data_IF_683462025194
#
_entry.id   IF_683462025194
#
_cell.length_a   1.000
_cell.length_b   1.000
_cell.length_c   1.000
_cell.angle_alpha   90.00
_cell.angle_beta   90.00
_cell.angle_gamma   90.00
#
_symmetry.space_group_name_H-M   'P 1'
#
loop_
_entity.id
_entity.type
_entity.pdbx_description
1 polymer ?
#
# COMPACT_ATOMS: atom_id res chain seq x y z
N UNK A 1 1.40 1.04 7.01
CA UNK A 1 0.34 0.86 6.61
C UNK A 1 -0.51 0.10 7.47
N UNK A 2 -0.36 -0.30 8.59
CA UNK A 2 -1.41 -0.70 9.52
C UNK A 2 -2.46 -0.42 9.81
N UNK A 3 -2.36 1.39 9.71
CA UNK A 3 -3.37 2.28 9.91
C UNK A 3 -4.43 2.53 8.68
N UNK A 4 -3.65 2.38 7.41
CA UNK A 4 -5.22 2.10 6.48
C UNK A 4 -5.75 0.77 6.72
N UNK A 5 -5.44 -0.19 6.46
CA UNK A 5 -5.94 -1.51 7.24
C UNK A 5 -6.52 -1.20 8.33
N UNK A 6 -6.48 -0.92 9.30
CA UNK A 6 -7.36 -0.71 10.13
C UNK A 6 -8.41 0.52 10.00
N UNK A 7 -8.51 1.33 9.51
CA UNK A 7 -9.24 2.31 8.91
C UNK A 7 -10.17 1.14 8.18
N UNK A 8 -10.02 0.80 7.26
CA UNK A 8 -10.76 -0.50 6.67
C UNK A 8 -11.83 -0.95 7.56
N UNK A 9 -10.88 -1.81 8.34
CA UNK A 9 -11.57 -2.43 9.35
C UNK A 9 -12.87 -1.54 10.37
N UNK A 10 -12.34 -0.55 10.93
CA UNK A 10 -13.18 0.65 11.60
C UNK A 10 -14.24 1.10 10.80
N UNK A 11 -14.31 1.22 9.25
CA UNK A 11 -15.55 1.31 8.34
C UNK A 11 -16.02 0.01 8.25
N UNK A 12 -15.98 -0.92 8.36
CA UNK A 12 -16.33 -2.09 7.86
C UNK A 12 -17.45 -2.35 9.26
N UNK A 13 -16.96 -2.08 10.76
CA UNK A 13 -17.59 -2.10 11.94
C UNK A 13 -18.52 -1.43 12.05
N UNK A 14 -18.59 -0.49 11.47
CA UNK A 14 -20.31 0.66 11.52
C UNK A 14 -21.36 -0.07 11.69
N UNK A 15 -21.46 -1.20 10.75
CA UNK A 15 -22.36 -1.62 9.90
C UNK A 15 -23.06 -1.38 8.62
N UNK A 16 -22.62 0.14 8.44
CA UNK A 16 -22.79 0.23 7.19
C UNK A 16 -22.86 -0.74 5.93
N UNK A 17 -23.82 -0.43 5.14
CA UNK A 17 -24.10 -1.32 3.38
C UNK A 17 -23.13 -0.88 2.40
N UNK A 18 -23.31 0.60 2.28
CA UNK A 18 -22.62 1.19 1.22
C UNK A 18 -21.39 2.52 1.86
N UNK A 19 -20.54 2.64 1.20
CA UNK A 19 -19.62 3.45 1.33
C UNK A 19 -19.41 4.72 0.02
N UNK A 20 -19.00 6.09 0.52
CA UNK A 20 -19.08 6.97 -0.22
C UNK A 20 -17.31 7.23 -0.43
N UNK A 21 -16.69 6.99 -1.50
CA UNK A 21 -15.53 7.47 -1.76
C UNK A 21 -15.29 8.64 -2.29
N UNK A 22 -13.82 9.43 -1.93
CA UNK A 22 -13.27 10.57 -2.36
C UNK A 22 -13.00 10.61 -3.87
N UNK A 23 -12.88 9.15 -4.33
CA UNK A 23 -12.85 9.09 -5.69
C UNK A 23 -13.45 7.77 -5.95
N UNK A 24 -13.58 7.56 -7.16
CA UNK A 24 -14.10 6.02 -8.25
C UNK A 24 -15.80 5.63 -7.40
N UNK A 25 -15.99 4.37 -7.88
CA UNK A 25 -17.28 4.29 -7.67
C UNK A 25 -18.13 3.97 -6.21
N UNK A 26 -19.09 3.75 -6.14
CA UNK A 26 -19.69 3.43 -4.65
C UNK A 26 -18.96 1.84 -4.19
N UNK A 27 -18.89 2.18 -2.57
CA UNK A 27 -18.52 0.01 -2.78
C UNK A 27 -19.00 -0.13 -1.45
N UNK A 28 -19.69 -1.53 -1.69
CA UNK A 28 -20.19 -2.24 -0.59
C UNK A 28 -19.38 -2.53 0.32
N UNK A 29 -19.96 -3.39 1.63
CA UNK A 29 -18.97 -4.40 2.65
C UNK A 29 -17.81 -5.06 1.67
N UNK A 30 -18.09 -5.92 0.84
CA UNK A 30 -16.95 -5.97 0.18
C UNK A 30 -16.29 -5.92 -0.35
N UNK A 31 -16.49 -4.97 -1.14
CA UNK A 31 -15.42 -3.68 -1.80
C UNK A 31 -14.41 -3.14 -0.74
N UNK A 32 -14.61 -3.00 0.64
CA UNK A 32 -13.67 -2.25 1.49
C UNK A 32 -12.98 -3.63 2.23
N UNK A 33 -13.82 -4.83 2.20
CA UNK A 33 -12.93 -6.18 2.67
C UNK A 33 -11.80 -6.35 1.69
N UNK A 34 -12.00 -6.27 0.38
CA UNK A 34 -10.80 -6.39 -0.82
C UNK A 34 -10.18 -5.96 -0.42
N UNK A 35 -9.97 -4.23 -0.48
CA UNK A 35 -9.33 -2.89 -0.05
C UNK A 35 -8.38 -3.39 1.07
N UNK A 36 -9.09 -3.74 1.81
CA UNK A 36 -8.29 -4.17 3.45
C UNK A 36 -7.53 -5.57 3.38
N UNK A 37 -7.88 -6.32 2.59
CA UNK A 37 -6.64 -7.46 2.14
C UNK A 37 -5.94 -7.27 1.52
N UNK A 38 -5.96 -6.58 0.13
CA UNK A 38 -5.02 -6.18 -0.92
C UNK A 38 -4.00 -4.98 -0.17
N UNK A 39 -4.47 -4.44 0.60
CA UNK A 39 -3.68 -3.49 1.02
C UNK A 39 -2.69 -4.73 2.30
N UNK A 40 -3.19 -5.55 2.63
CA UNK A 40 -2.62 -6.40 4.01
C UNK A 40 -1.57 -7.07 3.38
N UNK A 41 -2.37 -8.13 2.06
CA UNK A 41 -1.19 -9.14 1.25
C UNK A 41 0.04 -7.83 1.02
N UNK A 42 0.02 -6.54 -0.09
CA UNK A 42 0.79 -5.95 -0.02
C UNK A 42 1.63 -5.68 1.24
N UNK A 43 1.23 -5.33 2.24
CA UNK A 43 2.23 -5.08 3.49
C UNK A 43 3.16 -6.18 4.01
N UNK A 44 2.51 -7.53 4.07
CA UNK A 44 3.28 -8.98 4.45
C UNK A 44 4.28 -9.00 3.25
N UNK A 45 4.09 -8.73 1.81
CA UNK A 45 4.98 -8.47 0.99
C UNK A 45 6.52 -7.72 0.99
N UNK A 46 5.87 -6.41 1.39
CA UNK A 46 6.76 -5.30 1.73
C UNK A 46 7.94 -5.46 3.10
N UNK A 47 6.90 -6.11 4.29
CA UNK A 47 7.47 -6.08 5.13
C UNK A 47 8.45 -7.47 5.18
N UNK A 48 8.10 -8.83 4.55
CA UNK A 48 9.23 -9.77 4.19
C UNK A 48 10.03 -9.26 3.62
N UNK A 49 10.14 -8.40 2.68
CA UNK A 49 11.64 -8.10 1.84
C UNK A 49 12.51 -7.45 2.90
N UNK A 50 11.74 -6.60 3.91
CA UNK A 50 12.34 -5.81 4.77
C UNK A 50 13.06 -6.55 6.03
N UNK A 51 12.62 -7.56 6.38
CA UNK A 51 13.25 -8.82 7.23
C UNK A 51 14.24 -9.41 6.64
N UNK A 52 14.20 -9.65 5.27
CA UNK A 52 15.22 -10.12 4.49
C UNK A 52 16.76 -9.30 3.97
N UNK A 53 16.60 -7.94 4.26
CA UNK A 53 17.33 -6.83 4.16
C UNK A 53 17.61 -6.00 2.19
N UNK A 54 16.11 -6.62 2.29
CA UNK A 54 16.34 -6.20 0.65
C UNK A 54 16.16 -4.53 0.21
N UNK A 55 17.02 -3.52 -0.16
CA UNK A 55 16.78 -2.39 -0.64
C UNK A 55 15.36 -1.86 -0.73
N UNK A 56 15.05 -1.03 -0.48
CA UNK A 56 13.38 -0.49 -0.77
C UNK A 56 13.46 0.03 -1.90
N UNK A 57 14.50 0.45 -2.84
CA UNK A 57 13.59 0.67 -4.13
C UNK A 57 13.52 -0.57 -4.84
N UNK A 58 14.42 -1.79 -4.65
CA UNK A 58 14.51 -3.25 -5.01
C UNK A 58 13.00 -3.73 -4.94
N UNK A 59 12.62 -3.72 -3.38
CA UNK A 59 11.10 -4.19 -3.02
C UNK A 59 10.63 -3.44 -3.48
N UNK A 60 10.11 -2.60 -3.85
CA UNK A 60 9.10 -1.49 -4.62
C UNK A 60 8.94 -2.03 -5.59
N UNK A 61 9.99 -2.51 -6.34
CA UNK A 61 10.04 -2.93 -7.83
C UNK A 61 9.08 -4.51 -7.79
N UNK A 62 9.40 -5.09 -6.90
CA UNK A 62 9.63 -6.53 -6.47
C UNK A 62 7.53 -6.50 -6.19
N UNK A 63 7.17 -5.89 -5.10
CA UNK A 63 5.85 -5.26 -4.91
C UNK A 63 4.90 -5.29 -6.31
N UNK A 64 5.64 -4.33 -6.93
CA UNK A 64 5.00 -3.61 -8.21
C UNK A 64 4.82 -4.85 -9.13
N UNK A 65 5.64 -5.84 -9.39
CA UNK A 65 5.54 -6.42 -10.05
C UNK A 65 4.89 -8.09 -9.57
N UNK A 66 4.31 -8.07 -8.53
CA UNK A 66 3.62 -9.09 -7.74
C UNK A 66 2.15 -8.49 -8.14
N UNK A 67 1.87 -7.64 -8.29
CA UNK A 67 0.60 -6.69 -8.59
C UNK A 67 0.26 -6.10 -9.80
N UNK A 68 1.18 -6.35 -10.81
CA UNK A 68 0.55 -6.43 -12.44
C UNK A 68 -0.40 -6.45 -12.88
N UNK A 69 -1.08 -5.37 -13.95
CA UNK A 69 -2.41 -5.86 -13.94
C UNK A 69 -3.47 -5.35 -13.10
N UNK A 70 -3.41 -5.40 -11.97
CA UNK A 70 -4.42 -5.23 -10.56
C UNK A 70 -4.40 -3.73 -10.12
N UNK A 71 -3.30 -2.98 -10.72
CA UNK A 71 -3.98 -1.42 -9.97
C UNK A 71 -3.84 -0.71 -11.10
N UNK A 72 -4.66 0.68 -11.41
CA UNK A 72 -4.57 1.57 -12.32
C UNK A 72 -3.64 2.59 -12.35
N UNK A 73 -2.45 2.43 -10.97
CA UNK A 73 -1.29 3.76 -11.10
C UNK A 73 -0.64 2.35 -10.32
N UNK A 74 0.24 1.39 -10.65
CA UNK A 74 0.92 0.77 -9.81
C UNK A 74 2.49 1.55 -8.86
N UNK A 75 2.83 2.46 -10.14
CA UNK A 75 3.69 3.56 -9.37
C UNK A 75 3.63 3.87 -7.86
N UNK A 76 2.33 4.14 -7.60
CA UNK A 76 2.12 4.27 -6.43
C UNK A 76 2.48 3.61 -5.29
N UNK A 77 2.34 1.83 -5.45
CA UNK A 77 2.73 1.60 -4.86
C UNK A 77 4.11 1.23 -4.20
N UNK A 78 5.25 2.29 -4.23
CA UNK A 78 6.30 2.74 -3.76
C UNK A 78 5.99 3.20 -2.79
N UNK A 79 5.16 4.21 -2.32
CA UNK A 79 4.49 4.54 -0.87
C UNK A 79 3.88 3.98 0.20
N UNK A 80 3.42 3.13 -0.49
CA UNK A 80 2.82 1.64 0.36
C UNK A 80 4.47 1.30 0.96
N UNK A 81 5.03 0.41 0.09
CA UNK A 81 6.09 0.00 0.30
C UNK A 81 7.04 0.58 1.42
N UNK A 82 7.87 2.04 1.02
CA UNK A 82 7.96 2.54 2.04
C UNK A 82 7.37 2.99 3.36
N UNK A 83 5.88 3.21 3.63
CA UNK A 83 5.47 2.89 4.83
C UNK A 83 5.62 1.86 5.34
N UNK A 84 5.87 0.58 4.71
CA UNK A 84 5.64 -0.37 5.47
C UNK A 84 7.26 -1.14 6.03
N UNK A 85 7.85 -0.10 5.38
CA UNK A 85 9.68 -0.68 5.79
C UNK A 85 9.74 0.31 7.21
N UNK A 86 9.23 1.56 7.05
CA UNK A 86 8.76 2.85 8.00
C UNK A 86 8.50 1.94 9.34
N UNK A 87 7.53 1.34 9.33
CA UNK A 87 6.72 0.42 9.97
C UNK A 87 7.40 -0.96 10.98
N UNK A 88 8.22 -1.13 9.50
CA UNK A 88 8.81 -2.65 10.03
C UNK A 88 10.58 -1.87 10.94
N UNK A 89 10.51 -0.84 11.18
CA UNK A 89 11.92 0.07 11.82
C UNK A 89 12.95 0.01 10.67
N UNK A 90 13.15 -0.12 9.99
CA UNK A 90 14.02 0.27 8.91
C UNK A 90 14.41 1.80 8.70
N UNK A 91 15.25 1.97 9.24
CA UNK A 91 15.96 3.35 8.92
C UNK A 91 16.61 3.81 7.57
N UNK A 92 16.40 5.40 7.39
CA UNK A 92 16.49 6.16 6.41
C UNK A 92 15.50 5.85 5.37
N UNK A 93 14.54 5.45 5.89
CA UNK A 93 13.05 5.21 5.14
C UNK A 93 12.92 6.83 4.59
N UNK A 94 12.31 7.57 3.34
CA UNK A 94 12.08 8.73 3.06
C UNK A 94 10.82 8.88 3.29
N UNK A 95 10.75 10.30 3.77
CA UNK A 95 8.96 10.63 4.43
C UNK A 95 8.94 12.55 3.84
N UNK A 96 9.90 12.61 3.13
CA UNK A 96 9.83 13.61 2.44
C UNK A 96 8.43 13.52 1.55
N UNK A 97 7.67 14.53 1.20
CA UNK A 97 6.62 14.48 -0.19
C UNK A 97 7.29 14.52 -1.11
N UNK A 98 8.58 15.19 -1.66
CA UNK A 98 9.23 14.99 -3.01
C UNK A 98 10.46 13.40 -3.12
N UNK A 99 10.49 12.86 -2.11
CA UNK A 99 11.58 12.04 -2.27
C UNK A 99 10.25 10.85 -2.45
N UNK A 100 9.22 10.56 -1.66
CA UNK A 100 7.98 9.91 -2.29
C UNK A 100 7.94 9.88 -3.24
N UNK A 101 7.62 11.11 -4.08
CA UNK A 101 7.35 10.89 -5.42
C UNK A 101 8.26 10.49 -6.72
N UNK A 102 9.75 10.92 -6.39
CA UNK A 102 10.97 10.63 -6.63
C UNK A 102 11.27 8.91 -6.87
N UNK A 103 10.24 8.70 -5.68
CA UNK A 103 10.28 7.19 -6.01
C UNK A 103 9.08 6.52 -6.61
N UNK A 104 7.78 7.47 -6.82
CA UNK A 104 6.99 7.05 -7.43
C UNK A 104 7.56 6.82 -8.84
N UNK A 105 8.26 7.99 -9.47
CA UNK A 105 8.36 8.25 -10.84
C UNK A 105 9.79 7.33 -11.37
N UNK A 106 10.31 6.86 -10.25
CA UNK A 106 11.41 5.54 -10.34
C UNK A 106 11.29 3.99 -10.76
N UNK A 107 9.45 4.13 -10.69
CA UNK A 107 8.56 2.57 -10.96
C UNK A 107 8.01 3.10 -11.94
N UNK A 108 7.41 4.36 -12.49
CA UNK A 108 6.79 4.35 -13.89
C UNK A 108 7.77 4.50 -14.82
N UNK A 109 7.49 3.61 -15.75
CA UNK A 109 7.85 2.84 -16.81
C UNK A 109 7.86 4.21 -18.19
#
# INVERSE_FOLDING_TARGET
MSGCIRACQTLLDTGADVFVPGHGPLLDRSGVAEIRDRLSQMTEEATGHARCGVPLADAARLVMAGHVGSWAHPERLFTQTAASYAEAGVAGVPSSTLAMVEGMASLAC
#
